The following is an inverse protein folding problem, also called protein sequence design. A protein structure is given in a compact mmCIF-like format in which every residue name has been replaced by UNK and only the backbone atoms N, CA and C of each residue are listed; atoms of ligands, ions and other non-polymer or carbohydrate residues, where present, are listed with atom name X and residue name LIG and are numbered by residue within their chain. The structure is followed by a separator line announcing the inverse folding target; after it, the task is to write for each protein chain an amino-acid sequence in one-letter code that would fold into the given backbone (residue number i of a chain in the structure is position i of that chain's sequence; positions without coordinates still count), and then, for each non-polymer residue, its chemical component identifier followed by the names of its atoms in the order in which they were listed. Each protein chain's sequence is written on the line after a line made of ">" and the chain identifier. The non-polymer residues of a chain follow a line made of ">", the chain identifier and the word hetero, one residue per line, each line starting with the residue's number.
data_IF_500472029098
#
_entry.id   IF_500472029098
#
_cell.length_a   1.000
_cell.length_b   1.000
_cell.length_c   1.000
_cell.angle_alpha   90.00
_cell.angle_beta   90.00
_cell.angle_gamma   90.00
#
_symmetry.space_group_name_H-M   'P 1'
#
loop_
_entity.id
_entity.type
_entity.pdbx_description
1 polymer ?
#
# COMPACT_ATOMS: atom_id res chain seq x y z
N UNK A 1 44.55 11.33 5.91
CA UNK A 1 43.15 11.62 4.75
C UNK A 1 42.70 12.93 5.02
N UNK A 2 41.22 13.08 5.79
CA UNK A 2 40.74 14.50 6.37
C UNK A 2 41.50 15.51 6.04
N UNK A 3 42.95 15.95 6.92
CA UNK A 3 43.85 17.08 6.83
C UNK A 3 44.45 17.24 5.25
N UNK A 4 44.60 16.23 4.68
CA UNK A 4 45.35 15.95 3.02
C UNK A 4 43.78 16.37 2.07
N UNK A 5 42.76 16.56 2.39
CA UNK A 5 41.78 16.47 1.44
C UNK A 5 41.29 15.01 0.75
N UNK A 6 42.40 13.79 0.79
CA UNK A 6 41.92 12.46 0.26
C UNK A 6 41.05 12.07 0.38
N UNK A 7 39.78 12.68 1.33
CA UNK A 7 38.79 11.53 1.72
C UNK A 7 37.77 12.84 1.84
N UNK A 8 37.00 12.47 0.71
CA UNK A 8 35.48 13.01 0.79
C UNK A 8 34.55 12.45 1.66
N UNK A 9 33.92 12.79 2.64
CA UNK A 9 32.53 12.19 3.41
C UNK A 9 31.46 13.16 4.17
N UNK A 10 30.57 12.87 4.06
CA UNK A 10 29.38 13.12 4.58
C UNK A 10 29.17 12.68 6.04
N UNK A 11 28.85 13.48 6.88
CA UNK A 11 28.89 12.98 8.19
C UNK A 11 26.79 13.47 8.68
N UNK A 12 26.27 12.10 9.18
CA UNK A 12 25.26 12.81 9.65
C UNK A 12 24.63 12.33 11.70
N UNK A 13 24.35 13.38 12.34
CA UNK A 13 24.73 13.20 13.72
C UNK A 13 23.83 14.28 14.20
N UNK A 14 23.08 14.52 15.92
CA UNK A 14 22.38 15.08 15.88
C UNK A 14 23.19 16.11 16.54
N UNK A 15 22.35 17.19 17.11
CA UNK A 15 22.73 18.58 17.10
C UNK A 15 24.16 18.64 18.46
N UNK A 16 23.58 17.51 19.37
CA UNK A 16 23.94 17.26 20.84
C UNK A 16 25.24 17.15 20.35
N UNK A 17 25.46 15.86 19.87
CA UNK A 17 26.44 14.86 19.49
C UNK A 17 27.40 15.33 19.32
N UNK A 18 27.09 16.56 18.27
CA UNK A 18 27.95 17.76 17.12
C UNK A 18 28.49 18.41 18.06
N UNK A 19 27.76 18.82 18.59
CA UNK A 19 27.89 20.09 20.33
C UNK A 19 29.43 19.25 21.01
N UNK A 20 29.11 18.20 20.78
CA UNK A 20 29.78 17.15 22.42
C UNK A 20 31.03 16.42 21.66
N UNK A 21 30.85 16.23 20.50
CA UNK A 21 32.25 15.56 19.84
C UNK A 21 32.90 16.20 18.85
N UNK A 22 31.82 16.61 17.84
CA UNK A 22 32.89 17.74 17.05
C UNK A 22 33.57 19.12 17.38
N UNK A 23 32.39 19.75 17.96
CA UNK A 23 32.28 20.87 17.86
C UNK A 23 33.80 21.51 19.29
N UNK A 24 34.09 20.30 19.88
CA UNK A 24 34.74 20.68 20.70
C UNK A 24 36.42 20.32 20.85
N UNK A 25 36.92 19.76 19.40
CA UNK A 25 37.83 19.10 18.96
C UNK A 25 37.99 20.43 17.29
N UNK A 26 39.14 20.93 17.57
CA UNK A 26 38.95 22.47 17.38
C UNK A 26 39.91 21.63 15.56
N UNK A 27 40.68 20.58 15.61
CA UNK A 27 41.02 19.94 14.14
C UNK A 27 39.89 19.13 13.41
N UNK A 28 38.23 18.92 13.84
CA UNK A 28 37.48 18.19 13.32
C UNK A 28 36.59 19.66 13.18
N UNK A 29 35.95 20.55 13.83
CA UNK A 29 35.68 21.67 13.24
C UNK A 29 36.05 22.73 12.51
N UNK A 30 37.00 22.59 12.11
CA UNK A 30 37.58 22.92 10.86
C UNK A 30 37.69 22.73 9.63
N UNK A 31 37.18 21.10 9.47
CA UNK A 31 36.89 20.66 8.16
C UNK A 31 35.54 20.19 8.10
N UNK A 32 34.40 19.93 9.09
CA UNK A 32 33.57 19.84 8.66
C UNK A 32 32.63 21.25 8.70
N UNK A 33 31.82 21.27 7.95
CA UNK A 33 30.88 22.42 7.65
C UNK A 33 29.84 21.98 8.53
N UNK A 34 28.88 22.80 9.20
CA UNK A 34 27.58 22.22 9.42
C UNK A 34 26.65 22.46 8.54
N UNK A 35 25.80 21.56 8.18
CA UNK A 35 24.40 21.64 7.16
C UNK A 35 22.90 21.70 8.25
N UNK A 36 22.46 22.30 8.51
CA UNK A 36 21.47 21.88 9.45
C UNK A 36 20.17 21.55 8.26
N UNK A 37 19.88 20.34 9.13
CA UNK A 37 18.59 19.91 8.15
C UNK A 37 17.59 19.61 9.42
N UNK A 38 16.47 20.39 9.54
CA UNK A 38 15.56 20.75 10.13
C UNK A 38 14.72 19.50 9.88
N UNK A 39 13.52 19.18 10.72
CA UNK A 39 12.26 18.49 10.52
C UNK A 39 11.10 19.66 9.76
N UNK A 40 10.78 19.11 8.96
CA UNK A 40 9.75 19.99 7.62
C UNK A 40 8.59 19.97 7.78
N UNK A 41 7.83 21.24 7.81
CA UNK A 41 6.68 21.50 7.94
C UNK A 41 5.35 20.58 7.19
N UNK A 42 4.45 20.57 8.16
CA UNK A 42 3.05 19.52 7.66
C UNK A 42 3.06 19.62 6.22
N UNK A 43 3.44 21.29 5.43
CA UNK A 43 2.76 21.34 4.30
C UNK A 43 4.38 20.80 2.93
N UNK A 44 5.72 20.80 3.86
CA UNK A 44 6.37 19.88 3.30
C UNK A 44 5.83 18.34 3.14
N UNK A 45 5.95 17.88 4.55
CA UNK A 45 5.69 16.64 4.43
C UNK A 45 4.63 16.19 3.64
N UNK A 46 3.46 16.46 3.33
CA UNK A 46 2.28 16.48 2.30
C UNK A 46 3.21 16.00 0.82
N UNK A 47 3.98 17.44 0.78
CA UNK A 47 4.90 17.32 -0.61
C UNK A 47 5.85 16.32 -0.67
N UNK A 48 6.81 15.74 0.14
CA UNK A 48 7.49 14.83 0.53
C UNK A 48 6.89 13.70 0.20
N UNK A 49 5.65 13.57 0.98
CA UNK A 49 4.85 12.02 0.84
C UNK A 49 4.02 11.62 -0.60
N UNK A 50 3.47 13.26 -1.24
CA UNK A 50 3.27 13.20 -2.76
C UNK A 50 4.65 12.48 -3.65
N UNK A 51 5.83 13.28 -3.27
CA UNK A 51 6.78 12.48 -3.98
C UNK A 51 7.35 11.44 -4.13
N UNK A 52 6.95 10.86 -2.89
CA UNK A 52 7.26 9.23 -2.58
C UNK A 52 6.02 8.44 -2.81
N UNK A 53 4.84 8.81 -3.14
CA UNK A 53 3.30 7.97 -3.28
C UNK A 53 3.51 6.85 -4.37
N UNK A 54 4.03 7.44 -5.65
CA UNK A 54 3.90 6.72 -6.68
C UNK A 54 4.68 5.03 -6.24
N UNK A 55 5.94 5.12 -5.51
CA UNK A 55 7.04 4.35 -5.14
C UNK A 55 6.25 2.87 -3.95
N UNK A 56 5.39 3.51 -3.10
CA UNK A 56 5.01 2.93 -1.92
C UNK A 56 3.77 2.14 -2.41
N UNK A 57 2.30 3.23 -3.53
CA UNK A 57 1.62 2.31 -4.16
C UNK A 57 1.76 1.09 -4.95
N UNK A 58 3.25 1.00 -5.61
CA UNK A 58 3.74 0.49 -6.06
C UNK A 58 4.07 -0.95 -5.36
N UNK A 59 4.88 -0.54 -4.08
CA UNK A 59 5.23 -1.72 -3.58
C UNK A 59 4.41 -2.52 -2.97
N UNK A 60 3.03 -1.72 -2.86
CA UNK A 60 2.13 -2.63 -1.40
C UNK A 60 1.19 -3.01 -3.02
N UNK A 61 0.74 -2.58 -4.65
CA UNK A 61 0.09 -3.15 -4.86
C UNK A 61 -1.77 -2.17 -4.78
N UNK A 62 -1.58 -1.32 -3.80
CA UNK A 62 -2.50 -0.35 -3.28
C UNK A 62 -2.38 1.00 -4.08
N UNK A 63 -3.79 2.03 -4.08
CA UNK A 63 -3.53 2.90 -4.24
C UNK A 63 -3.82 4.00 -3.07
N UNK A 64 -3.20 5.45 -2.73
CA UNK A 64 -2.72 6.37 -1.85
C UNK A 64 -3.84 7.19 -2.44
N UNK A 65 -4.70 8.10 -1.29
CA UNK A 65 -5.49 8.98 -1.83
C UNK A 65 -5.00 10.01 -0.99
N UNK A 66 -4.96 11.77 -1.87
CA UNK A 66 -4.41 12.42 -1.81
C UNK A 66 -4.95 13.21 0.00
N UNK A 67 -5.93 13.00 0.64
CA UNK A 67 -6.69 12.52 1.85
C UNK A 67 -5.76 11.81 2.91
N UNK A 68 -5.34 10.84 2.26
CA UNK A 68 -4.73 9.82 3.45
C UNK A 68 -3.49 10.66 3.65
N UNK A 69 -2.61 11.25 2.43
CA UNK A 69 -0.74 11.76 2.98
C UNK A 69 -1.45 12.67 3.85
N UNK A 70 -2.45 13.73 3.20
CA UNK A 70 -2.58 14.82 4.71
C UNK A 70 -3.21 14.70 5.80
N UNK A 71 -3.55 13.39 5.86
CA UNK A 71 -3.99 13.14 7.07
C UNK A 71 -2.71 11.96 7.75
N UNK A 72 -2.31 12.01 6.91
CA UNK A 72 -0.86 11.67 7.27
C UNK A 72 0.32 12.36 8.26
N UNK A 73 0.63 13.33 7.62
CA UNK A 73 0.80 14.26 7.86
C UNK A 73 0.51 14.92 8.93
N UNK A 74 -0.75 15.02 9.09
CA UNK A 74 -1.43 16.18 10.02
C UNK A 74 -1.77 15.81 11.51
N UNK A 75 -2.57 14.08 11.39
CA UNK A 75 -2.09 13.28 12.64
C UNK A 75 -1.34 12.82 13.20
N UNK A 76 -0.35 12.26 12.44
CA UNK A 76 1.37 11.87 13.15
C UNK A 76 2.22 13.05 13.87
N UNK A 77 1.73 14.62 13.14
CA UNK A 77 2.72 15.78 14.08
C UNK A 77 1.55 15.78 14.63
N UNK A 78 0.23 15.85 15.29
CA UNK A 78 -1.13 16.29 16.25
C UNK A 78 -0.43 15.01 17.50
N UNK A 79 -0.34 13.48 17.60
CA UNK A 79 -0.12 12.30 18.32
C UNK A 79 0.60 11.78 18.62
N UNK A 80 1.73 11.89 17.63
CA UNK A 80 3.07 10.97 17.67
C UNK A 80 3.89 12.29 18.27
N UNK A 81 3.94 12.66 18.86
CA UNK A 81 5.14 13.98 19.44
C UNK A 81 6.62 12.97 19.79
N UNK A 82 6.78 11.92 20.13
CA UNK A 82 8.28 11.45 20.24
C UNK A 82 9.40 11.01 19.16
N UNK A 83 8.28 11.96 18.11
CA UNK A 83 9.24 11.66 16.42
C UNK A 83 9.01 12.27 15.72
N UNK A 84 9.73 12.66 14.93
CA UNK A 84 10.05 13.88 14.13
C UNK A 84 9.33 13.26 12.42
N UNK A 85 8.80 14.40 11.76
CA UNK A 85 8.60 14.60 10.21
C UNK A 85 9.57 14.51 9.52
N UNK A 86 9.46 13.83 8.40
CA UNK A 86 8.98 12.91 7.70
C UNK A 86 8.15 11.63 8.05
N UNK A 87 9.50 11.29 8.62
CA UNK A 87 9.45 9.45 8.91
C UNK A 87 8.20 8.90 9.61
N UNK A 88 7.69 9.47 10.76
CA UNK A 88 6.62 8.96 11.39
C UNK A 88 5.39 9.08 10.39
N UNK A 89 5.02 10.10 9.37
CA UNK A 89 4.46 10.62 8.51
C UNK A 89 4.38 9.21 7.49
N UNK A 90 5.56 8.99 7.17
CA UNK A 90 5.85 8.25 5.96
C UNK A 90 5.44 6.33 6.63
N UNK A 91 5.58 6.47 7.77
CA UNK A 91 5.17 5.05 8.24
C UNK A 91 3.76 4.50 8.63
N UNK A 92 2.82 5.65 9.06
CA UNK A 92 1.66 5.97 8.79
C UNK A 92 1.13 5.26 7.61
N UNK A 93 1.53 5.76 6.42
CA UNK A 93 1.31 5.45 5.28
C UNK A 93 1.63 4.48 4.92
N UNK A 94 2.94 3.82 5.17
CA UNK A 94 3.17 2.38 4.70
C UNK A 94 2.70 1.24 5.94
N UNK A 95 2.33 1.77 7.24
CA UNK A 95 1.63 0.64 7.56
C UNK A 95 0.07 0.46 7.37
N UNK A 96 -0.33 1.38 6.66
CA UNK A 96 -2.16 1.57 6.07
C UNK A 96 -1.83 1.30 5.14
N UNK A 97 -1.35 1.32 4.29
CA UNK A 97 -1.03 0.54 2.69
C UNK A 97 -0.80 -1.26 2.94
N UNK A 98 -0.07 -0.98 4.09
CA UNK A 98 0.50 -2.51 3.72
C UNK A 98 -0.91 -3.34 4.77
N UNK A 99 -1.70 -2.71 5.43
CA UNK A 99 -3.06 -3.53 5.96
C UNK A 99 -4.24 -3.50 4.60
N UNK A 100 -4.12 -2.20 3.77
CA UNK A 100 -5.23 -2.76 2.57
C UNK A 100 -4.78 -3.98 2.08
N UNK A 101 -3.22 -4.18 1.67
CA UNK A 101 -2.82 -5.30 0.76
C UNK A 101 -3.14 -6.36 1.65
N UNK A 102 -3.16 -6.67 2.58
CA UNK A 102 -3.18 -8.19 3.16
C UNK A 102 -4.66 -8.16 3.59
N UNK A 103 -5.57 -7.21 3.51
CA UNK A 103 -6.97 -7.53 3.62
C UNK A 103 -7.64 -7.41 1.62
N UNK A 104 -6.98 -7.00 0.86
CA UNK A 104 -6.73 -7.80 -0.40
C UNK A 104 -6.21 -8.96 -0.77
N UNK A 105 -5.03 -9.52 0.01
CA UNK A 105 -4.37 -10.96 -0.63
C UNK A 105 -5.40 -12.38 0.74
N UNK A 106 -6.18 -10.88 1.60
CA UNK A 106 -7.39 -12.55 2.20
C UNK A 106 -8.51 -13.14 1.52
N UNK A 107 -9.39 -13.82 1.55
CA UNK A 107 -10.68 -14.07 1.59
C UNK A 107 -11.54 -12.71 2.03
N UNK A 108 -12.11 -11.77 1.61
CA UNK A 108 -13.30 -11.34 1.92
C UNK A 108 -14.27 -11.91 3.54
N UNK A 109 -14.06 -11.41 4.48
CA UNK A 109 -15.08 -11.85 5.86
C UNK A 109 -16.50 -12.69 5.02
N UNK A 110 -17.16 -11.64 4.10
CA UNK A 110 -18.60 -12.27 3.62
C UNK A 110 -18.30 -13.45 2.91
N UNK A 111 -17.47 -13.80 2.30
CA UNK A 111 -17.53 -15.08 1.20
C UNK A 111 -16.80 -16.01 2.38
N UNK A 112 -15.84 -15.71 3.30
CA UNK A 112 -15.46 -16.66 4.78
C UNK A 112 -16.97 -17.53 5.22
N UNK A 113 -17.53 -16.55 5.84
CA UNK A 113 -18.52 -16.70 6.51
C UNK A 113 -19.85 -17.52 5.71
N UNK A 114 -20.00 -17.14 4.37
CA UNK A 114 -20.89 -18.32 3.50
C UNK A 114 -20.38 -19.29 3.52
N UNK A 115 -18.48 -19.70 3.41
CA UNK A 115 -18.62 -20.98 3.33
C UNK A 115 -18.11 -21.79 4.71
N UNK A 116 -18.24 -20.76 5.89
CA UNK A 116 -18.75 -21.92 7.10
C UNK A 116 -19.74 -22.06 7.27
N UNK A 117 -20.78 -21.33 6.88
CA UNK A 117 -22.11 -21.46 6.63
C UNK A 117 -22.25 -22.93 5.55
N UNK A 118 -21.66 -22.93 4.94
CA UNK A 118 -22.06 -24.31 3.66
C UNK A 118 -21.63 -25.56 4.42
N UNK A 119 -20.44 -25.03 4.84
CA UNK A 119 -19.63 -26.33 5.73
C UNK A 119 -20.35 -27.17 6.76
N UNK A 120 -20.86 -26.18 7.76
CA UNK A 120 -21.82 -26.71 8.51
C UNK A 120 -23.29 -27.28 8.12
N UNK A 121 -23.85 -26.57 7.28
CA UNK A 121 -25.23 -27.13 6.28
C UNK A 121 -24.66 -28.72 5.37
N UNK A 122 -23.45 -28.51 4.78
CA UNK A 122 -23.03 -30.44 4.41
C UNK A 122 -22.83 -31.08 5.96
N UNK A 123 -22.29 -30.97 6.95
CA UNK A 123 -22.21 -31.55 7.88
C UNK A 123 -23.83 -32.06 8.33
N UNK A 124 -24.74 -31.20 8.12
CA UNK A 124 -26.10 -31.44 8.59
C UNK A 124 -26.64 -32.39 7.49
N UNK A 125 -26.40 -32.04 6.84
CA UNK A 125 -26.78 -33.19 5.41
C UNK A 125 -26.38 -34.55 5.98
N UNK A 126 -25.18 -34.62 5.90
CA UNK A 126 -24.70 -35.92 6.01
C UNK A 126 -25.15 -36.65 7.63
N UNK A 127 -25.56 -35.89 8.01
CA UNK A 127 -26.15 -36.49 9.96
C UNK A 127 -27.59 -36.88 9.25
N UNK A 128 -28.46 -35.91 8.17
CA UNK A 128 -29.96 -36.50 7.92
C UNK A 128 -30.12 -37.48 6.96
N UNK A 129 -29.11 -37.63 6.26
CA UNK A 129 -29.10 -39.27 5.19
C UNK A 129 -29.10 -40.14 5.79
N UNK A 130 -29.08 -40.10 7.06
CA UNK A 130 -28.88 -41.58 8.04
C UNK A 130 -30.37 -41.79 8.44
N UNK A 131 -30.67 -40.91 8.38
CA UNK A 131 -32.51 -41.15 9.20
C UNK A 131 -33.50 -41.00 7.91
N UNK A 132 -34.49 -41.82 8.78
CA UNK A 132 -35.72 -42.27 7.65
C UNK A 132 -37.30 -42.18 7.85
N UNK A 133 -37.03 -41.22 8.52
CA UNK A 133 -38.69 -40.65 9.24
C UNK A 133 -39.01 -39.55 7.89
N UNK A 134 -40.26 -39.60 7.68
CA UNK A 134 -40.47 -38.53 6.82
C UNK A 134 -40.52 -36.73 6.77
N UNK A 135 -40.47 -37.11 8.48
CA UNK A 135 -40.04 -35.72 8.89
C UNK A 135 -38.06 -34.87 7.88
N UNK A 136 -37.70 -35.97 8.93
CA UNK A 136 -35.95 -35.90 8.24
C UNK A 136 -35.71 -35.76 6.33
N UNK A 137 -36.88 -36.25 5.83
CA UNK A 137 -36.84 -36.54 4.38
C UNK A 137 -37.42 -34.73 4.36
N UNK A 138 -38.23 -34.53 4.45
CA UNK A 138 -38.55 -32.95 4.01
C UNK A 138 -37.70 -32.19 4.28
N UNK A 139 -37.29 -31.92 5.43
CA UNK A 139 -35.76 -31.56 6.34
C UNK A 139 -34.53 -31.37 5.44
N UNK A 140 -34.69 -32.44 4.99
CA UNK A 140 -33.14 -32.55 3.55
C UNK A 140 -33.17 -31.72 2.81
N UNK A 141 -34.59 -32.29 1.85
CA UNK A 141 -35.00 -31.53 0.29
C UNK A 141 -34.61 -29.92 0.68
N UNK A 142 -35.38 -29.19 1.75
CA UNK A 142 -35.25 -27.65 2.18
C UNK A 142 -34.03 -27.42 2.55
N UNK A 143 -33.32 -28.20 3.47
CA UNK A 143 -31.72 -27.88 3.29
C UNK A 143 -30.30 -28.05 1.86
N UNK A 144 -31.39 -28.93 0.64
CA UNK A 144 -30.38 -29.22 -0.10
C UNK A 144 -31.07 -28.04 -0.76
N UNK A 145 -31.97 -27.48 -1.14
CA UNK A 145 -32.40 -26.37 -1.56
C UNK A 145 -31.61 -25.12 -1.15
N UNK A 146 -31.24 -24.73 0.30
CA UNK A 146 -30.81 -24.30 0.32
C UNK A 146 -29.33 -23.71 0.83
N UNK A 147 -28.69 -25.09 0.47
CA UNK A 147 -27.59 -25.22 0.77
C UNK A 147 -27.01 -25.33 -0.69
N UNK A 148 -27.83 -25.41 -2.12
CA UNK A 148 -27.58 -24.68 -3.41
C UNK A 148 -27.44 -23.49 -3.89
N UNK A 149 -28.59 -23.32 -2.90
CA UNK A 149 -28.64 -21.17 -2.95
C UNK A 149 -27.21 -20.45 -2.61
N UNK A 150 -26.80 -20.96 -1.32
CA UNK A 150 -25.54 -20.89 -0.76
C UNK A 150 -24.55 -21.14 -1.47
N UNK A 151 -24.29 -22.18 -2.21
CA UNK A 151 -23.29 -22.22 -3.12
C UNK A 151 -23.41 -21.90 -4.21
N UNK A 152 -24.17 -21.38 -4.72
CA UNK A 152 -24.45 -20.37 -6.11
C UNK A 152 -23.99 -19.00 -5.47
N UNK A 153 -24.29 -18.49 -4.52
CA UNK A 153 -23.67 -17.05 -4.24
C UNK A 153 -22.06 -17.15 -3.32
N UNK A 154 -22.05 -17.89 -2.94
CA UNK A 154 -20.35 -18.19 -2.22
C UNK A 154 -19.55 -18.60 -3.64
N UNK A 155 -19.86 -18.75 -4.61
CA UNK A 155 -19.31 -19.25 -5.99
C UNK A 155 -19.36 -18.46 -7.10
N UNK A 156 -20.33 -17.47 -7.19
CA UNK A 156 -20.49 -15.98 -7.56
C UNK A 156 -19.72 -15.01 -7.32
N UNK A 157 -19.43 -14.47 -5.75
CA UNK A 157 -18.44 -13.88 -5.04
C UNK A 157 -17.32 -14.14 -5.02
N UNK A 158 -16.93 -15.93 -4.89
CA UNK A 158 -15.55 -15.83 -5.15
C UNK A 158 -15.06 -15.82 -6.65
N UNK A 159 -16.02 -16.26 -7.72
CA UNK A 159 -15.63 -15.62 -9.22
C UNK A 159 -15.15 -14.28 -9.43
N UNK A 160 -15.94 -13.34 -8.50
CA UNK A 160 -15.74 -11.99 -8.86
C UNK A 160 -14.56 -10.95 -8.08
N UNK A 161 -14.46 -11.83 -6.80
CA UNK A 161 -13.44 -11.87 -6.13
C UNK A 161 -11.69 -11.95 -7.02
N UNK A 162 -12.02 -13.31 -7.19
CA UNK A 162 -10.96 -13.72 -8.14
C UNK A 162 -10.19 -12.57 -9.60
N UNK A 163 -11.90 -12.32 -10.00
CA UNK A 163 -11.30 -11.63 -11.32
C UNK A 163 -10.97 -10.28 -10.65
N UNK A 164 -11.32 -9.30 -9.67
CA UNK A 164 -10.95 -7.77 -9.43
C UNK A 164 -9.20 -8.43 -8.83
N UNK A 165 -8.94 -9.57 -8.34
CA UNK A 165 -7.59 -9.65 -7.69
C UNK A 165 -6.80 -9.44 -8.99
N UNK A 166 -6.85 -10.62 -9.92
CA UNK A 166 -6.63 -10.31 -11.42
C UNK A 166 -6.12 -9.28 -12.02
N UNK A 167 -7.13 -8.57 -11.90
CA UNK A 167 -6.85 -7.41 -12.71
C UNK A 167 -6.01 -6.09 -12.02
N UNK A 168 -6.43 -6.10 -10.49
CA UNK A 168 -5.20 -5.83 -9.82
C UNK A 168 -3.68 -5.83 -10.09
N UNK A 169 -3.36 -7.27 -10.27
CA UNK A 169 -2.00 -7.98 -10.60
C UNK A 169 -1.70 -7.29 -11.68
N UNK A 170 -2.43 -7.02 -12.82
CA UNK A 170 -2.48 -7.11 -14.52
C UNK A 170 -1.70 -5.40 -13.93
N UNK A 171 -2.41 -4.52 -13.59
CA UNK A 171 -2.61 -3.19 -13.00
C UNK A 171 -0.65 -2.87 -12.03
N UNK A 172 -0.80 -3.96 -11.38
CA UNK A 172 0.89 -4.40 -10.77
C UNK A 172 1.66 -4.05 -11.66
N UNK A 173 1.73 -5.37 -12.06
CA UNK A 173 2.80 -5.50 -13.41
C UNK A 173 2.95 -4.69 -14.49
N UNK A 174 1.68 -4.02 -14.91
CA UNK A 174 1.87 -2.73 -15.84
C UNK A 174 2.57 -1.58 -14.80
N UNK A 175 2.80 -1.18 -14.08
CA UNK A 175 3.10 -0.38 -13.20
C UNK A 175 4.54 -0.72 -13.05
N UNK A 176 4.94 -1.53 -12.57
CA UNK A 176 6.40 -2.13 -12.68
C UNK A 176 7.52 -1.93 -14.03
N UNK A 177 6.53 -2.52 -15.26
CA UNK A 177 6.98 -2.26 -15.76
C UNK A 177 7.34 -0.79 -16.26
N UNK A 178 6.58 0.34 -16.20
CA UNK A 178 6.48 1.83 -16.47
C UNK A 178 7.85 2.06 -15.09
N UNK A 179 7.69 2.05 -14.12
CA UNK A 179 9.04 2.30 -13.38
C UNK A 179 10.41 1.94 -14.00
N UNK A 180 10.62 0.18 -14.11
CA UNK A 180 11.59 -0.22 -15.10
C UNK A 180 11.86 1.04 -16.58
N UNK A 181 10.96 1.07 -16.82
CA UNK A 181 11.11 1.86 -18.19
C UNK A 181 11.47 3.24 -18.11
N UNK A 182 11.40 4.25 -16.84
CA UNK A 182 11.53 5.15 -16.65
C UNK A 182 13.16 5.59 -15.88
N UNK A 183 13.11 4.14 -15.11
CA UNK A 183 14.62 3.85 -14.90
C UNK A 183 15.51 3.51 -15.73
N UNK A 184 15.64 3.02 -16.88
CA UNK A 184 16.29 2.86 -17.85
C UNK A 184 16.43 3.86 -18.93
N UNK A 185 14.92 5.37 -18.93
CA UNK A 185 15.54 5.90 -19.83
C UNK A 185 16.64 7.29 -18.85
N UNK A 186 15.99 7.38 -17.79
CA UNK A 186 16.92 8.27 -16.81
C UNK A 186 18.62 7.65 -17.09
N UNK A 187 19.34 6.44 -17.07
CA UNK A 187 20.24 5.51 -17.17
C UNK A 187 20.50 5.83 -18.22
N UNK A 188 19.85 5.59 -20.00
CA UNK A 188 20.18 6.36 -21.09
C UNK A 188 20.59 7.03 -21.62
N UNK A 189 19.60 8.28 -20.84
CA UNK A 189 20.16 9.93 -20.69
C UNK A 189 21.65 9.58 -20.18
N UNK A 190 21.94 9.66 -19.05
CA UNK A 190 23.16 9.78 -18.65
C UNK A 190 24.29 9.02 -19.02
N UNK A 191 24.16 8.19 -20.12
CA UNK A 191 25.18 7.22 -20.55
C UNK A 191 25.41 7.97 -22.14
N UNK A 192 24.08 9.22 -22.64
CA UNK A 192 24.28 9.66 -23.45
C UNK A 192 23.68 9.05 -24.77
N UNK A 193 23.01 7.78 -24.52
CA UNK A 193 22.44 6.94 -25.43
C UNK A 193 20.77 7.85 -25.66
N UNK A 194 20.91 8.66 -26.45
CA UNK A 194 19.75 9.65 -26.42
C UNK A 194 18.68 8.93 -27.94
N UNK A 195 18.87 8.05 -28.84
CA UNK A 195 17.94 7.43 -29.46
C UNK A 195 17.29 6.44 -28.71
N UNK A 196 18.21 5.59 -27.37
CA UNK A 196 17.23 4.55 -25.85
C UNK A 196 16.23 5.69 -25.47
N UNK A 197 16.60 6.49 -24.94
CA UNK A 197 16.21 7.61 -24.05
C UNK A 197 14.79 7.95 -24.75
N UNK A 198 14.78 8.50 -26.26
CA UNK A 198 14.07 8.90 -26.97
C UNK A 198 12.82 8.07 -27.28
N UNK A 199 13.35 6.07 -26.94
CA UNK A 199 12.23 5.36 -27.92
C UNK A 199 11.48 5.23 -26.71
N UNK A 200 11.79 5.36 -25.23
CA UNK A 200 11.85 5.01 -24.04
C UNK A 200 10.65 6.14 -23.62
N UNK A 201 10.80 7.58 -23.91
CA UNK A 201 10.30 8.59 -23.34
C UNK A 201 9.31 8.53 -23.89
N UNK A 202 8.71 8.52 -25.36
CA UNK A 202 8.23 9.14 -26.48
C UNK A 202 7.27 7.77 -27.16
N UNK A 203 7.45 6.45 -26.67
CA UNK A 203 6.98 5.53 -27.16
C UNK A 203 6.18 4.96 -26.24
N UNK A 204 7.31 3.89 -25.24
CA UNK A 204 7.12 3.01 -24.21
C UNK A 204 6.19 3.76 -23.12
N UNK A 205 7.03 4.51 -22.76
CA UNK A 205 6.18 5.05 -21.47
C UNK A 205 4.69 5.96 -21.60
N UNK A 206 4.58 6.39 -22.27
CA UNK A 206 3.19 6.72 -22.70
C UNK A 206 2.25 5.31 -23.21
N UNK A 207 2.69 4.62 -24.02
CA UNK A 207 1.89 3.45 -24.15
C UNK A 207 1.46 2.51 -22.79
N UNK A 208 2.36 2.20 -21.70
CA UNK A 208 2.38 1.65 -20.80
C UNK A 208 0.98 2.52 -19.63
N UNK A 209 1.59 3.83 -19.52
CA UNK A 209 0.49 4.89 -19.04
C UNK A 209 -0.33 4.88 -19.39
N UNK A 210 -1.13 4.50 -21.00
CA UNK A 210 -2.26 4.37 -21.48
C UNK A 210 -3.14 3.31 -20.95
N UNK A 211 -2.01 2.25 -21.21
CA UNK A 211 -2.99 0.86 -20.68
C UNK A 211 -2.59 0.93 -18.98
N UNK A 212 -2.64 1.47 -17.97
CA UNK A 212 -2.55 1.49 -16.81
C UNK A 212 -3.44 2.20 -16.58
N UNK A 213 -3.91 3.46 -17.29
CA UNK A 213 -5.27 4.38 -17.36
C UNK A 213 -6.94 3.37 -17.54
N UNK A 214 -6.41 2.67 -18.71
CA UNK A 214 -7.52 1.75 -19.61
C UNK A 214 -7.79 0.94 -18.46
N UNK A 215 -6.60 0.19 -17.70
CA UNK A 215 -7.19 -1.10 -16.95
C UNK A 215 -7.49 -0.14 -15.37
N UNK A 216 -7.48 0.73 -15.37
CA UNK A 216 -7.64 1.39 -14.08
C UNK A 216 -9.46 1.99 -14.07
N UNK A 217 -9.77 2.09 -15.12
CA UNK A 217 -10.82 2.25 -15.27
C UNK A 217 -11.06 3.32 -14.90
N UNK A 218 -11.45 4.75 -15.90
CA UNK A 218 -11.79 6.12 -15.76
C UNK A 218 -13.30 6.19 -14.96
N UNK A 219 -12.98 6.32 -13.49
CA UNK A 219 -14.26 7.16 -13.05
C UNK A 219 -15.29 5.87 -12.43
N UNK A 220 -15.42 4.60 -12.42
CA UNK A 220 -16.27 3.61 -11.59
C UNK A 220 -16.54 3.80 -9.86
N UNK A 221 -17.76 4.11 -10.00
CA UNK A 221 -17.79 4.51 -8.69
C UNK A 221 -17.73 3.20 -7.58
N UNK A 222 -16.99 3.12 -6.41
CA UNK A 222 -16.93 2.48 -5.64
C UNK A 222 -17.38 1.32 -5.04
N UNK A 223 -19.18 1.58 -5.57
CA UNK A 223 -20.57 1.31 -4.69
C UNK A 223 -20.75 0.28 -5.09
N UNK A 224 -19.65 -1.02 -6.05
CA UNK A 224 -20.37 -2.00 -6.02
C UNK A 224 -18.53 -3.47 -6.32
N UNK A 225 -17.61 -2.61 -6.26
CA UNK A 225 -16.57 -3.15 -5.55
C UNK A 225 -15.94 -4.22 -4.16
N UNK A 226 -15.55 -5.74 -4.20
CA UNK A 226 -15.76 -6.55 -2.86
C UNK A 226 -14.33 -5.94 -2.89
N UNK A 227 -13.40 -5.84 -3.27
CA UNK A 227 -12.11 -5.42 -2.26
C UNK A 227 -12.12 -3.77 -2.80
N UNK A 228 -11.53 -3.09 -1.38
CA UNK A 228 -11.28 -1.86 -1.38
C UNK A 228 -9.52 -2.17 -1.65
N UNK A 229 -9.18 -1.06 -2.43
CA UNK A 229 -7.78 -1.03 -3.06
C UNK A 229 -7.38 0.22 -2.78
N UNK A 230 -8.28 1.05 -1.90
CA UNK A 230 -7.82 2.44 -1.63
C UNK A 230 -7.57 2.59 -0.26
N UNK A 231 -6.12 3.19 -0.07
CA UNK A 231 -6.09 3.63 1.62
C UNK A 231 -6.37 5.16 1.62
N UNK A 232 -7.52 5.51 2.56
CA UNK A 232 -8.11 7.07 2.72
C UNK A 232 -7.74 7.17 3.96
N UNK A 233 -8.43 8.16 4.47
CA UNK A 233 -8.23 8.55 5.59
C UNK A 233 -8.42 8.59 6.93
N UNK A 234 -9.59 7.55 6.76
CA UNK A 234 -9.88 6.60 8.49
C UNK A 234 -8.89 5.51 8.42
N UNK A 235 -8.61 4.61 7.43
CA UNK A 235 -7.23 3.85 7.27
C UNK A 235 -6.14 4.45 8.18
N UNK A 236 -5.41 5.63 8.16
CA UNK A 236 -4.36 6.15 8.61
C UNK A 236 -5.19 6.51 9.98
N UNK A 237 -5.65 7.02 10.20
CA UNK A 237 -6.76 7.46 11.46
C UNK A 237 -6.70 6.22 12.44
N UNK A 238 -6.85 5.19 11.82
CA UNK A 238 -6.91 3.77 12.48
C UNK A 238 -5.88 3.25 12.88
N UNK A 239 -4.79 3.44 12.41
CA UNK A 239 -3.38 3.38 12.23
C UNK A 239 -3.30 3.95 13.73
N UNK A 240 -3.10 5.44 13.79
CA UNK A 240 -2.81 6.38 14.61
C UNK A 240 -3.67 5.97 16.27
N UNK A 241 -5.00 5.17 15.89
CA UNK A 241 -5.60 5.23 16.91
C UNK A 241 -4.96 4.04 17.86
N UNK A 242 -4.55 2.90 16.92
CA UNK A 242 -4.17 1.93 17.34
C UNK A 242 -2.52 2.28 18.05
N UNK A 243 -1.86 3.14 17.74
CA UNK A 243 -0.26 3.61 17.89
C UNK A 243 -0.71 4.15 19.66
N UNK A 244 -1.40 5.32 19.37
CA UNK A 244 -1.52 6.43 20.01
C UNK A 244 -2.67 6.21 21.38
N UNK A 245 -3.32 4.64 20.86
CA UNK A 245 -4.70 4.67 21.99
C UNK A 245 -6.25 5.52 21.95
N UNK A 246 -5.68 6.64 21.36
CA UNK A 246 -6.62 7.74 21.34
C UNK A 246 -7.54 7.36 19.87
N UNK A 247 -8.64 7.18 20.34
CA UNK A 247 -9.97 7.07 19.47
C UNK A 247 -10.33 8.42 18.36
#
# INVERSE_FOLDING_TARGET
>A
ALARGELHCVGATTLDEYRKHIEKDAALARRFQPVMVMEPTVQDTISILRGLNEKYELHHGVRISDGALVAAASLSNRYITDRFLPDKAIDLMDEAASRIRMEIDSKPEEIDELDRRIIQMKIEREALKKEYDDATIARLEKLESELADLESRSAALTASWRSEKEKLSETQDLKEQLEQARLEAEMARRQGDLGRASELAYGVIPDLTKRIEEAQGVGTDNSGHILREMVGEEDIAAVVARWTGVP
#
